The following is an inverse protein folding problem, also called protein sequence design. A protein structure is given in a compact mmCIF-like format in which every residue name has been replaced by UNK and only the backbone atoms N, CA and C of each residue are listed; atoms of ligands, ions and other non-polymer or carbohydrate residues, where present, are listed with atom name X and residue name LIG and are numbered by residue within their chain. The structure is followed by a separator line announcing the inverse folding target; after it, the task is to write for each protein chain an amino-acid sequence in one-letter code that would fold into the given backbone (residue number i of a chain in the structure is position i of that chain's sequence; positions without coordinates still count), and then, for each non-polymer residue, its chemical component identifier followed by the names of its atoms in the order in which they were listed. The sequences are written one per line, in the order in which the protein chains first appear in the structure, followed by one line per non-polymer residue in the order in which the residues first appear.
data_IF_321104659537
#
_entry.id   IF_321104659537
#
_cell.length_a   1.000
_cell.length_b   1.000
_cell.length_c   1.000
_cell.angle_alpha   90.00
_cell.angle_beta   90.00
_cell.angle_gamma   90.00
#
_symmetry.space_group_name_H-M   'P 1'
#
loop_
_entity.id
_entity.type
_entity.pdbx_description
1 polymer ?
#
# COMPACT_ATOMS: atom_id res chain seq x y z
N UNK A 1 22.47 -2.31 -3.13
CA UNK A 1 22.18 -1.62 -4.06
C UNK A 1 22.29 -2.65 -5.42
N UNK A 2 21.01 -2.94 -6.10
CA UNK A 2 20.87 -3.14 -7.44
C UNK A 2 20.70 -2.59 -8.48
N UNK A 3 21.50 -2.88 -9.24
CA UNK A 3 21.64 -2.52 -10.79
C UNK A 3 20.34 -2.03 -11.98
N UNK A 4 19.28 -1.14 -11.49
CA UNK A 4 18.14 -1.78 -12.10
C UNK A 4 17.31 -0.08 -12.73
N UNK A 5 17.09 -0.55 -14.17
CA UNK A 5 16.30 0.47 -14.56
C UNK A 5 15.02 0.45 -13.79
N UNK A 6 14.68 1.55 -13.24
CA UNK A 6 13.19 1.70 -13.24
C UNK A 6 12.23 2.55 -14.03
N UNK A 7 11.29 2.24 -14.80
CA UNK A 7 10.16 2.77 -15.95
C UNK A 7 9.06 2.76 -15.37
N UNK A 8 8.21 3.73 -15.28
CA UNK A 8 6.74 3.99 -15.15
C UNK A 8 6.21 3.20 -16.12
N UNK A 9 4.55 2.62 -15.72
CA UNK A 9 3.16 2.35 -16.95
C UNK A 9 3.39 3.43 -18.18
N UNK A 10 3.61 4.62 -17.63
CA UNK A 10 3.24 6.17 -18.84
C UNK A 10 5.05 5.56 -19.77
N UNK A 11 5.71 5.38 -19.73
CA UNK A 11 7.12 5.27 -20.20
C UNK A 11 6.98 4.18 -21.06
N UNK A 12 6.22 3.10 -20.73
CA UNK A 12 5.75 1.53 -21.45
C UNK A 12 4.43 2.37 -22.27
N UNK A 13 3.76 3.53 -22.49
CA UNK A 13 2.34 3.71 -22.80
C UNK A 13 1.58 2.76 -22.69
N UNK A 14 1.50 2.70 -21.30
CA UNK A 14 -0.01 1.77 -21.03
C UNK A 14 -0.71 3.12 -20.02
N UNK A 15 -1.96 2.92 -20.67
CA UNK A 15 -2.80 3.98 -20.32
C UNK A 15 -3.91 3.49 -20.15
N UNK A 16 -4.62 2.05 -19.80
CA UNK A 16 -5.69 1.84 -19.46
C UNK A 16 -6.20 1.67 -17.65
N UNK A 17 -7.02 2.08 -17.90
CA UNK A 17 -7.42 2.17 -16.12
C UNK A 17 -7.64 0.71 -15.86
N UNK A 18 -7.10 0.15 -15.05
CA UNK A 18 -7.16 -1.36 -14.16
C UNK A 18 -8.15 -0.77 -13.09
N UNK A 19 -9.44 -1.76 -13.34
CA UNK A 19 -10.08 -2.00 -12.09
C UNK A 19 -10.20 -2.71 -10.95
N UNK A 20 -9.70 -2.45 -9.82
CA UNK A 20 -9.65 -2.96 -8.97
C UNK A 20 -10.51 -3.07 -7.50
N UNK A 21 -11.28 -4.64 -7.85
CA UNK A 21 -12.64 -4.98 -7.30
C UNK A 21 -12.10 -6.14 -6.37
N UNK A 22 -11.01 -6.51 -6.03
CA UNK A 22 -10.39 -7.44 -5.76
C UNK A 22 -10.93 -7.08 -3.52
N UNK A 23 -11.26 -8.25 -3.11
CA UNK A 23 -11.56 -8.06 -1.61
C UNK A 23 -10.17 -7.80 -0.37
N UNK A 24 -9.22 -8.01 -1.17
CA UNK A 24 -7.75 -7.85 -0.49
C UNK A 24 -6.89 -7.27 -1.26
N UNK A 25 -5.92 -6.72 -0.24
CA UNK A 25 -4.68 -5.97 -1.03
C UNK A 25 -3.81 -7.24 -1.76
N UNK A 26 -3.59 -7.84 -1.46
CA UNK A 26 -2.89 -9.12 -2.18
C UNK A 26 -3.86 -9.38 -3.69
N UNK A 27 -5.20 -9.11 -3.59
CA UNK A 27 -5.89 -9.73 -5.33
C UNK A 27 -5.76 -8.19 -5.63
N UNK A 28 -5.81 -7.03 -5.39
CA UNK A 28 -6.01 -6.01 -5.77
C UNK A 28 -4.13 -5.45 -6.89
N UNK A 29 -3.06 -5.65 -5.86
CA UNK A 29 -1.87 -6.11 -6.35
C UNK A 29 -1.76 -7.03 -7.81
N UNK A 30 -2.85 -8.02 -7.68
CA UNK A 30 -2.38 -9.51 -8.62
C UNK A 30 -3.20 -8.80 -9.63
N UNK A 31 -4.40 -8.05 -9.75
CA UNK A 31 -4.68 -7.64 -10.76
C UNK A 31 -4.28 -6.71 -11.60
N UNK A 32 -3.61 -5.79 -10.33
CA UNK A 32 -2.82 -4.88 -11.28
C UNK A 32 -1.33 -5.62 -12.03
N UNK A 33 -1.21 -6.93 -11.65
CA UNK A 33 0.10 -7.06 -11.82
C UNK A 33 0.08 -8.02 -13.51
N UNK A 34 -1.37 -8.74 -13.51
CA UNK A 34 -1.82 -9.37 -14.46
C UNK A 34 -2.24 -8.67 -15.82
N UNK A 35 -2.93 -7.43 -15.12
CA UNK A 35 -3.26 -6.45 -16.74
C UNK A 35 -1.48 -5.69 -17.05
N UNK A 36 -0.67 -5.57 -16.38
CA UNK A 36 0.66 -5.01 -17.31
C UNK A 36 1.35 -6.20 -17.81
N UNK A 37 0.95 -7.14 -17.16
CA UNK A 37 1.96 -8.43 -18.16
C UNK A 37 1.28 -8.78 -19.08
N UNK A 38 0.22 -8.78 -19.49
CA UNK A 38 -0.17 -9.00 -20.68
C UNK A 38 -0.20 -8.01 -21.59
N UNK A 39 0.03 -6.82 -20.67
CA UNK A 39 0.19 -5.72 -22.19
C UNK A 39 1.40 -5.49 -22.46
N UNK A 40 2.42 -5.98 -21.46
CA UNK A 40 3.55 -6.08 -21.97
C UNK A 40 4.19 -7.59 -23.13
N UNK A 41 3.35 -8.73 -22.86
CA UNK A 41 3.33 -9.40 -23.58
C UNK A 41 3.07 -8.86 -24.96
N UNK A 42 1.55 -8.23 -25.02
CA UNK A 42 0.94 -7.87 -26.58
C UNK A 42 2.05 -6.95 -27.17
N UNK A 43 2.37 -6.19 -26.62
CA UNK A 43 3.40 -5.04 -26.84
C UNK A 43 5.02 -5.78 -27.38
N UNK A 44 5.59 -7.07 -27.34
CA UNK A 44 6.54 -7.50 -26.84
C UNK A 44 7.99 -6.85 -25.51
N UNK A 45 7.18 -5.99 -24.54
CA UNK A 45 7.90 -5.38 -23.92
C UNK A 45 8.84 -6.76 -22.71
N UNK A 46 9.94 -6.86 -22.45
CA UNK A 46 10.48 -7.81 -21.54
C UNK A 46 11.24 -7.31 -20.46
N UNK A 47 10.88 -7.15 -19.36
CA UNK A 47 10.94 -6.74 -17.83
C UNK A 47 10.26 -7.21 -16.74
N UNK A 48 10.64 -7.42 -15.78
CA UNK A 48 10.37 -7.55 -14.66
C UNK A 48 9.08 -6.50 -14.47
N UNK A 49 7.89 -6.92 -13.52
CA UNK A 49 6.75 -6.10 -12.94
C UNK A 49 6.76 -5.93 -11.48
N UNK A 50 6.52 -5.41 -11.14
CA UNK A 50 5.94 -4.77 -9.90
C UNK A 50 5.11 -4.05 -9.69
N UNK A 51 4.05 -4.47 -8.95
CA UNK A 51 2.71 -3.97 -8.44
C UNK A 51 2.37 -3.61 -7.20
N UNK A 52 1.89 -2.83 -6.58
CA UNK A 52 1.53 -2.50 -5.04
C UNK A 52 -0.05 -2.67 -4.74
N UNK A 53 -0.83 -2.79 -3.83
CA UNK A 53 -1.53 -2.13 -3.54
C UNK A 53 -1.67 -1.91 -1.41
N UNK A 54 -2.00 -0.92 -1.05
CA UNK A 54 -1.77 -0.53 0.40
C UNK A 54 -3.04 0.31 0.71
N UNK A 55 -3.13 -0.29 2.23
CA UNK A 55 -4.42 0.50 3.22
C UNK A 55 -4.37 0.43 4.42
N UNK A 56 -5.15 1.49 4.95
CA UNK A 56 -5.19 1.25 6.74
C UNK A 56 -6.35 0.35 7.09
N UNK A 57 -5.97 -0.25 8.30
CA UNK A 57 -7.16 -1.63 8.51
C UNK A 57 -7.22 -0.83 9.94
N UNK A 58 -8.74 -0.54 10.42
CA UNK A 58 -8.90 0.32 11.41
C UNK A 58 -9.76 -1.00 12.51
N UNK A 59 -9.14 -1.65 13.65
CA UNK A 59 -9.56 -3.12 13.95
C UNK A 59 -11.38 -2.65 14.60
N UNK A 60 -11.58 -1.58 14.94
CA UNK A 60 -12.93 -1.59 15.65
C UNK A 60 -13.89 -1.16 14.53
N UNK A 61 -13.25 -0.83 13.71
CA UNK A 61 -14.19 -0.02 12.26
C UNK A 61 -14.08 -1.50 11.44
N UNK A 62 -14.09 -2.42 11.90
CA UNK A 62 -14.18 -3.60 11.01
C UNK A 62 -13.14 -3.84 9.94
N UNK A 63 -12.28 -3.37 10.04
CA UNK A 63 -10.79 -3.31 9.17
C UNK A 63 -10.97 -2.19 8.49
N UNK A 64 -12.22 -1.68 8.22
CA UNK A 64 -12.51 -0.60 7.37
C UNK A 64 -11.37 0.70 7.70
N UNK A 65 -10.93 1.56 6.76
CA UNK A 65 -11.37 1.76 5.41
C UNK A 65 -11.10 0.32 3.93
N UNK A 66 -10.10 -0.69 4.73
CA UNK A 66 -9.11 -1.43 3.84
C UNK A 66 -8.74 -1.34 2.43
N UNK A 67 -9.53 -1.64 1.60
CA UNK A 67 -9.07 -1.90 0.11
C UNK A 67 -9.41 -0.65 -0.40
N UNK A 68 -10.23 0.15 0.57
CA UNK A 68 -11.08 1.37 0.17
C UNK A 68 -10.17 2.81 0.60
N UNK A 69 -9.24 2.41 1.11
CA UNK A 69 -8.65 3.73 2.04
C UNK A 69 -8.45 4.89 0.76
N UNK A 70 -7.76 4.65 -0.42
CA UNK A 70 -7.84 5.51 -1.54
C UNK A 70 -9.17 6.75 -1.49
N UNK A 71 -9.98 5.63 -1.34
CA UNK A 71 -11.59 6.38 -1.84
C UNK A 71 -12.71 6.63 -0.70
N UNK A 72 -11.92 6.11 0.32
CA UNK A 72 -12.98 6.17 1.77
C UNK A 72 -13.61 7.32 1.96
N UNK A 73 -13.30 8.46 2.10
CA UNK A 73 -14.00 9.90 2.20
C UNK A 73 -14.44 10.22 0.50
N UNK A 74 -14.79 9.49 -0.28
CA UNK A 74 -15.24 10.14 -1.94
C UNK A 74 -13.76 9.96 -2.85
N UNK A 75 -13.86 9.58 -4.13
CA UNK A 75 -13.19 9.87 -4.90
C UNK A 75 -12.41 11.10 -5.24
N UNK A 76 -10.73 10.95 -5.15
CA UNK A 76 -10.03 12.49 -4.87
C UNK A 76 -10.41 13.17 -3.80
N UNK A 77 -10.84 12.74 -2.44
CA UNK A 77 -11.39 13.74 -1.27
C UNK A 77 -10.24 14.59 -0.68
N UNK A 78 -10.00 15.58 -0.16
CA UNK A 78 -8.81 16.36 0.31
C UNK A 78 -8.80 15.24 1.40
N UNK A 79 -7.21 15.27 1.76
CA UNK A 79 -7.09 14.55 2.84
C UNK A 79 -7.28 14.70 4.23
N UNK A 80 -7.82 16.18 4.25
CA UNK A 80 -8.24 16.53 5.85
C UNK A 80 -10.00 15.75 5.91
N UNK A 81 -10.73 15.78 4.63
CA UNK A 81 -11.78 15.20 4.87
C UNK A 81 -11.74 13.70 4.85
N UNK A 82 -10.95 12.98 4.42
CA UNK A 82 -10.64 11.46 4.95
C UNK A 82 -10.20 10.99 6.77
N UNK A 83 -9.58 12.11 6.76
CA UNK A 83 -9.23 12.02 8.36
C UNK A 83 -10.47 12.46 9.58
N UNK A 84 -10.84 13.64 9.16
CA UNK A 84 -11.58 14.08 10.08
C UNK A 84 -12.84 12.90 10.28
N UNK A 85 -13.13 12.86 8.75
CA UNK A 85 -14.29 11.01 8.80
C UNK A 85 -14.04 10.13 9.72
N UNK A 86 -12.97 9.85 9.50
CA UNK A 86 -12.25 8.61 9.95
C UNK A 86 -11.99 8.93 11.87
N UNK A 87 -11.91 10.29 12.04
CA UNK A 87 -11.81 10.74 13.63
C UNK A 87 -12.81 10.59 14.17
N UNK A 88 -14.03 10.76 13.52
CA UNK A 88 -15.68 11.05 13.82
C UNK A 88 -16.08 9.51 13.96
N UNK A 89 -15.95 8.78 13.33
CA UNK A 89 -15.97 7.29 13.30
C UNK A 89 -15.59 6.46 14.50
N UNK A 90 -14.19 6.94 14.91
CA UNK A 90 -13.39 6.83 16.07
C UNK A 90 -13.95 7.56 17.27
N UNK A 91 -14.60 8.39 17.61
CA UNK A 91 -15.16 9.45 18.68
C UNK A 91 -15.41 8.53 20.26
N UNK A 92 -16.51 7.56 19.96
CA UNK A 92 -16.90 6.50 20.56
C UNK A 92 -16.03 5.34 20.92
N UNK A 93 -14.76 5.30 20.15
CA UNK A 93 -14.49 3.35 19.94
C UNK A 93 -12.74 3.90 21.01
N UNK A 94 -13.04 3.02 22.25
CA UNK A 94 -11.82 2.56 22.89
C UNK A 94 -10.70 2.31 22.00
N UNK A 95 -11.08 0.85 21.71
CA UNK A 95 -9.80 0.28 20.60
C UNK A 95 -10.13 1.17 19.79
N UNK A 96 -8.59 1.61 19.32
CA UNK A 96 -7.75 2.17 18.09
C UNK A 96 -7.00 2.17 17.92
N UNK A 97 -6.55 0.45 17.67
CA UNK A 97 -5.68 -0.15 17.12
C UNK A 97 -5.77 -0.26 15.77
N UNK A 98 -5.06 -0.30 14.74
CA UNK A 98 -5.02 0.10 13.68
C UNK A 98 -3.60 -0.97 12.61
N UNK A 99 -3.71 -1.42 11.79
CA UNK A 99 -2.62 -1.58 10.99
C UNK A 99 -2.60 -0.83 9.38
N UNK A 100 -1.62 -0.24 8.91
CA UNK A 100 -1.23 -0.42 7.52
C UNK A 100 -1.19 -1.79 6.88
N UNK A 101 -1.26 -2.10 5.39
CA UNK A 101 -1.08 -2.90 4.72
C UNK A 101 0.17 -2.63 3.65
N UNK A 102 0.75 -3.35 3.05
CA UNK A 102 1.40 -3.30 1.88
C UNK A 102 1.83 -3.99 0.89
N UNK A 103 0.45 -4.80 -0.04
CA UNK A 103 0.89 -6.07 -0.38
C UNK A 103 1.76 -5.66 -1.89
N UNK A 104 2.69 -6.23 -2.00
CA UNK A 104 3.64 -6.52 -3.22
C UNK A 104 3.00 -7.64 -4.61
N UNK A 105 2.93 -7.07 -5.73
CA UNK A 105 3.00 -8.47 -6.77
C UNK A 105 4.58 -8.16 -7.62
N UNK A 106 5.39 -9.24 -7.57
CA UNK A 106 6.74 -9.14 -8.43
C UNK A 106 6.55 -10.31 -9.41
N UNK A 107 6.25 -9.79 -10.38
CA UNK A 107 6.37 -10.75 -12.14
C UNK A 107 7.64 -10.69 -12.32
N UNK A 108 8.13 -12.52 -12.65
CA UNK A 108 9.05 -12.59 -13.40
C UNK A 108 9.18 -13.74 -14.28
N UNK A 109 8.84 -13.70 -15.44
CA UNK A 109 9.37 -14.73 -16.27
C UNK A 109 7.45 -15.76 -16.60
N UNK A 110 6.74 -14.81 -16.23
CA UNK A 110 5.21 -15.29 -15.70
C UNK A 110 4.84 -16.25 -14.45
N UNK A 111 5.90 -15.94 -13.44
CA UNK A 111 5.51 -16.46 -12.39
C UNK A 111 5.48 -15.34 -11.75
N UNK A 112 4.48 -15.14 -10.47
CA UNK A 112 3.76 -14.10 -9.79
C UNK A 112 4.36 -14.55 -8.32
N UNK A 113 4.93 -13.87 -7.90
CA UNK A 113 5.81 -13.69 -6.06
C UNK A 113 4.91 -12.59 -5.63
N UNK A 114 3.91 -12.95 -4.33
CA UNK A 114 3.48 -11.82 -3.63
C UNK A 114 3.64 -12.01 -1.69
N UNK A 115 3.97 -11.28 -1.65
CA UNK A 115 4.65 -10.67 -0.07
C UNK A 115 3.51 -9.58 0.44
N UNK A 116 3.28 -9.69 1.77
CA UNK A 116 2.45 -8.28 2.63
C UNK A 116 2.67 -8.69 3.31
N UNK A 117 3.38 -7.08 3.46
CA UNK A 117 4.16 -6.25 4.85
C UNK A 117 3.06 -5.49 5.84
N UNK A 118 3.62 -5.08 6.46
CA UNK A 118 2.54 -4.62 7.46
C UNK A 118 3.38 -3.56 8.63
N UNK A 119 2.43 -2.99 9.19
CA UNK A 119 2.87 -1.99 10.55
C UNK A 119 1.31 -1.63 11.69
N UNK A 120 1.92 -2.71 12.72
CA UNK A 120 0.74 -2.22 13.28
C UNK A 120 1.20 -0.74 14.53
N UNK A 121 -0.09 -0.27 14.90
CA UNK A 121 -0.28 0.81 15.58
C UNK A 121 -1.67 1.38 15.94
N UNK A 122 -1.67 2.73 16.35
CA UNK A 122 -3.15 3.37 16.68
C UNK A 122 -4.00 4.12 16.26
N UNK A 123 -4.29 4.72 15.72
CA UNK A 123 -5.11 6.02 15.70
C UNK A 123 -5.01 7.03 16.70
N UNK A 124 -4.22 8.35 16.36
CA UNK A 124 -4.44 9.38 17.34
C UNK A 124 -5.75 10.22 17.62
N UNK A 125 -6.09 10.60 18.58
CA UNK A 125 -7.37 11.77 18.85
C UNK A 125 -7.04 12.84 17.98
N UNK A 126 -6.02 13.12 17.57
CA UNK A 126 -5.82 14.64 16.60
C UNK A 126 -4.64 14.53 15.63
N UNK A 127 -5.09 15.41 14.31
CA UNK A 127 -4.43 15.06 13.34
C UNK A 127 -3.24 15.53 13.69
N UNK A 128 -2.04 15.21 13.25
CA UNK A 128 -0.82 15.61 13.27
C UNK A 128 -0.24 16.41 11.40
N UNK A 129 0.83 16.36 11.01
CA UNK A 129 1.45 17.46 10.05
C UNK A 129 0.64 16.54 8.84
N UNK A 130 -0.12 17.09 8.25
CA UNK A 130 -0.18 17.31 7.06
C UNK A 130 0.64 16.60 5.87
N UNK A 131 0.09 15.73 4.81
CA UNK A 131 0.76 15.43 3.43
C UNK A 131 1.15 14.10 3.73
N UNK A 132 2.25 13.47 3.16
CA UNK A 132 2.58 11.75 2.85
C UNK A 132 1.11 11.06 2.65
N UNK A 133 1.30 9.90 3.52
CA UNK A 133 0.07 8.80 3.23
C UNK A 133 -0.70 9.63 3.93
N UNK A 134 -2.20 9.14 3.34
CA UNK A 134 -3.67 9.73 3.28
C UNK A 134 -3.61 9.75 5.16
N UNK A 135 -3.55 8.45 5.92
CA UNK A 135 -3.74 8.73 7.13
C UNK A 135 -2.31 8.37 8.00
N UNK A 136 -1.60 8.92 7.18
CA UNK A 136 -0.02 9.16 7.80
C UNK A 136 -0.20 9.98 9.26
N UNK A 137 -1.13 11.43 9.04
CA UNK A 137 -1.27 12.13 10.06
C UNK A 137 -1.78 11.91 11.17
N UNK A 138 -2.58 10.32 11.73
CA UNK A 138 -3.26 10.13 12.78
C UNK A 138 -2.86 8.86 12.90
N UNK A 139 -1.94 7.88 11.96
CA UNK A 139 -1.56 7.00 12.47
C UNK A 139 0.00 6.93 13.45
N UNK A 140 -0.12 6.70 14.64
CA UNK A 140 0.60 6.38 15.05
C UNK A 140 1.56 4.90 15.40
N UNK A 141 2.80 4.98 14.70
CA UNK A 141 3.53 3.05 14.24
C UNK A 141 3.71 2.76 16.00
N UNK A 142 3.17 1.13 16.66
CA UNK A 142 3.66 0.66 17.48
C UNK A 142 5.37 0.82 17.76
N UNK A 143 5.46 1.54 19.20
CA UNK A 143 7.24 1.49 19.80
C UNK A 143 7.05 3.07 19.53
N UNK A 144 6.69 3.87 18.91
CA UNK A 144 6.66 5.30 18.68
C UNK A 144 5.61 6.31 18.95
N UNK A 145 5.81 7.93 19.15
CA UNK A 145 5.20 8.67 20.17
C UNK A 145 3.88 9.77 19.37
N UNK A 146 5.12 9.54 17.86
CA UNK A 146 4.40 10.52 17.27
C UNK A 146 3.73 10.17 15.92
N UNK A 147 2.47 10.66 14.91
CA UNK A 147 2.26 10.30 13.93
C UNK A 147 3.39 9.95 12.56
N UNK A 148 3.23 9.35 11.91
CA UNK A 148 3.73 8.76 10.84
C UNK A 148 4.54 10.03 9.69
N UNK A 149 4.17 10.87 9.56
CA UNK A 149 4.26 11.95 8.75
C UNK A 149 5.14 13.03 10.03
N UNK A 150 5.77 12.87 10.88
CA UNK A 150 6.19 13.15 12.13
C UNK A 150 7.91 12.48 12.16
N UNK A 151 7.63 10.96 11.68
CA UNK A 151 8.98 10.55 12.12
C UNK A 151 10.04 10.57 10.74
N UNK A 152 11.20 10.72 10.90
CA UNK A 152 12.43 10.87 10.13
C UNK A 152 12.66 9.26 10.05
N UNK A 153 13.21 8.35 9.11
CA UNK A 153 14.22 7.62 8.77
C UNK A 153 13.79 6.18 9.35
N UNK A 154 12.29 6.15 9.89
CA UNK A 154 11.81 4.76 10.02
C UNK A 154 11.65 3.82 9.19
N UNK A 155 11.00 2.35 9.48
CA UNK A 155 10.39 2.00 8.41
C UNK A 155 9.08 1.53 8.39
N UNK A 156 8.25 1.60 7.52
CA UNK A 156 6.99 1.85 7.09
C UNK A 156 6.50 0.35 6.74
N UNK A 157 5.41 -0.15 6.62
CA UNK A 157 4.93 -0.97 5.87
C UNK A 157 5.13 -1.26 4.83
N UNK A 158 5.69 -0.18 4.01
CA UNK A 158 6.09 -0.23 2.60
C UNK A 158 7.59 -1.16 2.56
N UNK A 159 8.66 -0.62 3.35
CA UNK A 159 9.58 -1.14 3.74
C UNK A 159 9.60 -2.43 4.09
N UNK A 160 8.56 -2.94 5.40
CA UNK A 160 8.40 -4.02 5.48
C UNK A 160 8.02 -5.39 4.50
N UNK A 161 7.16 -4.86 3.48
CA UNK A 161 6.72 -5.09 2.60
C UNK A 161 8.00 -6.23 1.30
N UNK A 162 8.75 -4.61 1.04
CA UNK A 162 9.95 -5.13 0.16
C UNK A 162 11.03 -5.58 0.53
N UNK A 163 11.41 -5.93 2.06
CA UNK A 163 12.99 -6.61 2.76
C UNK A 163 11.72 -8.02 2.55
N UNK A 164 10.80 -8.56 2.39
CA UNK A 164 10.06 -9.58 2.50
C UNK A 164 10.29 -9.73 0.72
N UNK A 165 10.17 -9.16 -0.09
CA UNK A 165 10.15 -9.31 -1.05
C UNK A 165 11.60 -9.80 -1.76
N UNK A 166 12.45 -8.99 -1.17
CA UNK A 166 14.17 -9.12 -1.65
C UNK A 166 14.38 -10.66 -1.25
N UNK A 167 14.06 -10.82 0.22
CA UNK A 167 14.11 -12.13 0.62
C UNK A 167 13.75 -13.22 -0.11
N UNK A 168 12.53 -13.31 -0.60
CA UNK A 168 11.97 -14.20 -1.28
C UNK A 168 12.12 -14.23 -2.61
N UNK A 169 13.22 -13.07 -3.41
CA UNK A 169 13.64 -13.39 -4.38
C UNK A 169 15.02 -13.98 -4.17
N UNK A 170 15.62 -13.69 -3.16
CA UNK A 170 17.13 -14.44 -3.30
C UNK A 170 17.02 -15.84 -2.87
N UNK A 171 15.76 -16.24 -1.76
CA UNK A 171 15.80 -17.53 -1.89
C UNK A 171 15.17 -18.58 -3.25
N UNK A 172 14.60 -17.52 -4.08
CA UNK A 172 14.39 -18.25 -5.42
C UNK A 172 15.45 -18.41 -6.92
N UNK A 173 16.72 -17.68 -5.79
CA UNK A 173 18.19 -16.96 -6.79
C UNK A 173 17.57 -16.09 -7.99
N UNK A 174 16.89 -15.32 -7.74
CA UNK A 174 16.18 -14.10 -9.07
C UNK A 174 17.11 -13.23 -9.13
N UNK A 175 17.56 -13.22 -7.51
CA UNK A 175 18.68 -11.82 -7.51
C UNK A 175 19.74 -11.98 -6.24
#
# INVERSE_FOLDING_TARGET
DYDMEVVSLKDIGFDKEIVEDGDTFLANSLIKAKAINEYCHVHNIKSAILTDDAGLCVHSLEDRPGVYTARYAGDHAPQLVALNKLLKELKNCDDRSATFYCALTFVWNDEYIQVLGHKDGMISETIGKLGGFTFGPVFIPKGYDRPYNELDNFETHRHNAFNLLIDELKKRQII
#
